data_IF_114921538999
#
_entry.id   IF_114921538999
#
_cell.length_a   1.000
_cell.length_b   1.000
_cell.length_c   1.000
_cell.angle_alpha   90.00
_cell.angle_beta   90.00
_cell.angle_gamma   90.00
#
_symmetry.space_group_name_H-M   'P 1'
#
loop_
_entity.id
_entity.type
_entity.pdbx_description
1 polymer ?
#
# COMPACT_ATOMS: atom_id res chain seq x y z
N UNK A 1 -17.39 1.64 -11.10
CA UNK A 1 -16.67 1.04 -12.28
C UNK A 1 -15.78 -0.08 -11.98
N UNK A 2 -15.41 -1.09 -12.75
CA UNK A 2 -13.84 -1.71 -12.90
C UNK A 2 -12.91 -0.95 -13.29
N UNK A 3 -11.82 -0.63 -12.89
CA UNK A 3 -10.76 -0.26 -13.46
C UNK A 3 -10.20 -0.64 -14.76
N UNK A 4 -9.80 -0.08 -16.06
CA UNK A 4 -9.62 -0.55 -17.14
C UNK A 4 -8.66 -0.34 -17.90
N UNK A 5 -7.63 0.62 -16.89
CA UNK A 5 -6.59 1.34 -17.53
C UNK A 5 -5.68 1.81 -16.41
N UNK A 6 -4.33 2.16 -16.23
CA UNK A 6 -3.35 2.96 -15.92
C UNK A 6 -3.80 4.18 -14.96
N UNK A 7 -4.35 4.51 -15.44
CA UNK A 7 -5.03 6.03 -15.14
C UNK A 7 -5.87 5.83 -14.44
N UNK A 8 -6.88 5.28 -14.23
CA UNK A 8 -7.73 4.60 -13.65
C UNK A 8 -7.04 4.28 -11.96
N UNK A 9 -6.39 3.35 -12.15
CA UNK A 9 -5.34 2.51 -11.01
C UNK A 9 -5.28 4.03 -10.24
N UNK A 10 -4.29 4.81 -10.87
CA UNK A 10 -3.92 5.85 -10.44
C UNK A 10 -4.77 6.55 -9.33
N UNK A 11 -6.27 7.00 -10.84
CA UNK A 11 -6.87 7.88 -10.13
C UNK A 11 -8.01 7.60 -9.13
N UNK A 12 -8.02 6.17 -8.84
CA UNK A 12 -8.46 5.32 -7.80
C UNK A 12 -7.84 5.25 -6.42
N UNK A 13 -6.44 5.20 -6.64
CA UNK A 13 -5.36 5.51 -5.27
C UNK A 13 -5.39 6.61 -4.94
N UNK A 14 -5.91 8.03 -5.41
CA UNK A 14 -5.79 9.12 -4.69
C UNK A 14 -7.47 9.20 -4.38
N UNK A 15 -8.50 8.29 -4.42
CA UNK A 15 -9.68 8.14 -3.56
C UNK A 15 -9.27 7.72 -2.35
N UNK A 16 -8.44 6.76 -2.59
CA UNK A 16 -8.82 5.04 -1.43
C UNK A 16 -7.43 6.22 -0.28
N UNK A 17 -6.46 7.34 -0.91
CA UNK A 17 -5.65 8.18 0.10
C UNK A 17 -6.55 9.13 1.20
N UNK A 18 -8.10 9.62 0.52
CA UNK A 18 -9.05 10.08 1.16
C UNK A 18 -9.95 9.49 1.93
N UNK A 19 -10.11 8.15 1.49
CA UNK A 19 -11.11 7.82 2.08
C UNK A 19 -10.53 6.80 3.07
N UNK A 20 -9.17 6.58 3.29
CA UNK A 20 -8.80 5.11 4.04
C UNK A 20 -8.92 3.88 3.61
N UNK A 21 -8.42 3.83 2.04
CA UNK A 21 -8.24 2.91 1.83
C UNK A 21 -6.50 2.50 1.43
N UNK A 22 -6.26 1.21 0.74
CA UNK A 22 -4.88 0.77 1.06
C UNK A 22 -4.14 1.82 -0.14
N UNK A 23 -2.57 1.63 0.40
CA UNK A 23 -1.98 2.53 -0.21
C UNK A 23 -0.76 2.07 -1.32
N UNK A 24 -0.30 2.47 -2.39
CA UNK A 24 0.35 2.19 -3.12
C UNK A 24 1.88 2.70 -2.84
N UNK A 25 1.75 4.05 -2.55
CA UNK A 25 3.15 4.72 -1.22
C UNK A 25 1.67 5.43 -0.28
N UNK A 26 2.43 5.86 0.37
CA UNK A 26 2.43 6.48 1.56
C UNK A 26 2.57 8.47 1.21
N UNK A 27 1.75 9.06 1.53
CA UNK A 27 1.96 10.69 0.83
C UNK A 27 1.17 10.87 2.33
N UNK A 28 2.40 11.81 3.12
CA UNK A 28 2.03 12.73 4.48
C UNK A 28 2.53 13.90 4.73
N UNK A 29 1.94 15.14 5.22
CA UNK A 29 2.47 16.26 5.22
C UNK A 29 3.50 16.12 6.66
N UNK A 30 4.72 16.80 6.55
CA UNK A 30 5.23 16.94 7.73
C UNK A 30 6.26 18.60 7.53
N UNK A 31 7.15 18.78 8.59
CA UNK A 31 7.71 20.05 8.66
C UNK A 31 9.20 19.72 7.87
N UNK A 32 9.75 19.95 6.86
CA UNK A 32 10.48 19.66 6.03
C UNK A 32 12.21 19.75 6.81
N UNK A 33 12.61 18.11 6.91
CA UNK A 33 13.88 17.89 7.57
C UNK A 33 14.92 18.83 7.38
N UNK A 34 15.11 19.74 6.24
CA UNK A 34 15.89 20.44 5.89
C UNK A 34 16.08 22.17 6.08
N UNK A 35 14.45 22.18 6.30
CA UNK A 35 14.07 23.84 6.74
C UNK A 35 12.85 23.56 7.56
N UNK A 36 13.26 23.72 8.64
CA UNK A 36 12.06 23.51 9.64
C UNK A 36 10.76 24.91 9.46
N UNK A 37 11.14 25.68 9.22
CA UNK A 37 10.02 26.70 8.39
C UNK A 37 9.29 26.77 7.74
N UNK A 38 8.95 25.32 6.87
CA UNK A 38 8.01 25.05 5.99
C UNK A 38 7.78 23.48 5.98
N UNK A 39 6.63 23.30 5.59
CA UNK A 39 5.83 22.09 5.44
C UNK A 39 6.06 21.34 4.12
N UNK A 40 6.47 20.33 3.96
CA UNK A 40 6.74 19.10 2.65
C UNK A 40 5.66 18.21 2.30
N UNK A 41 5.25 18.00 1.24
CA UNK A 41 4.77 16.52 1.37
C UNK A 41 6.14 15.33 1.59
N UNK A 42 5.77 14.47 1.65
CA UNK A 42 6.73 13.37 1.76
C UNK A 42 5.77 11.82 0.82
N UNK A 43 6.51 11.89 -0.23
CA UNK A 43 5.84 9.97 -0.25
C UNK A 43 6.92 8.92 -0.12
N UNK A 44 6.28 8.19 0.84
CA UNK A 44 6.99 7.20 1.06
C UNK A 44 6.22 5.57 0.23
N UNK A 45 7.79 4.97 0.17
CA UNK A 45 7.83 3.12 -0.12
C UNK A 45 6.33 2.84 0.20
N UNK A 46 5.51 1.50 -0.07
CA UNK A 46 4.02 1.10 0.08
C UNK A 46 3.79 0.29 -0.86
N UNK A 47 2.59 -0.65 -0.31
CA UNK A 47 1.78 -1.64 -1.10
C UNK A 47 2.26 -2.71 -0.69
N UNK A 48 2.25 -3.38 -0.13
CA UNK A 48 3.26 -4.36 0.70
C UNK A 48 1.58 -5.25 1.54
N UNK A 49 1.10 -6.05 1.71
CA UNK A 49 0.80 -6.66 2.66
C UNK A 49 1.27 -7.71 3.62
N UNK A 50 2.71 -7.93 3.45
CA UNK A 50 3.37 -8.49 4.11
C UNK A 50 4.57 -7.37 4.91
N UNK A 51 4.95 -6.93 6.69
CA UNK A 51 5.78 -6.12 7.02
C UNK A 51 6.69 -5.46 6.29
N UNK A 52 7.25 -6.20 5.15
CA UNK A 52 8.55 -5.21 5.02
C UNK A 52 9.16 -6.30 3.55
N UNK A 53 10.04 -5.97 2.82
CA UNK A 53 10.65 -6.30 1.48
C UNK A 53 11.24 -7.58 1.73
N UNK A 54 12.05 -8.05 2.82
CA UNK A 54 12.58 -9.56 3.19
C UNK A 54 11.67 -9.89 3.96
N UNK A 55 10.35 -10.19 3.70
CA UNK A 55 9.25 -11.23 4.36
C UNK A 55 9.17 -12.09 2.43
N UNK A 56 9.24 -11.18 1.11
CA UNK A 56 9.19 -11.71 0.00
C UNK A 56 10.25 -12.42 -0.51
N UNK A 57 11.60 -12.10 -0.07
CA UNK A 57 12.87 -12.96 -0.74
C UNK A 57 13.44 -13.78 -0.03
N UNK A 58 13.50 -13.39 1.31
CA UNK A 58 13.85 -14.64 2.31
C UNK A 58 13.43 -15.85 3.00
N UNK A 59 14.67 -17.00 2.69
CA UNK A 59 13.86 -18.20 2.53
C UNK A 59 13.27 -18.69 4.07
N UNK A 60 13.60 -17.75 5.46
CA UNK A 60 13.25 -18.21 6.60
C UNK A 60 11.74 -17.59 6.73
N UNK A 61 11.33 -16.69 5.49
CA UNK A 61 10.32 -16.31 5.79
C UNK A 61 9.23 -17.05 4.57
N UNK A 62 9.81 -17.90 4.51
CA UNK A 62 8.78 -18.79 3.36
C UNK A 62 7.50 -19.29 3.83
N UNK A 63 7.51 -19.90 5.05
CA UNK A 63 6.39 -20.29 5.94
C UNK A 63 4.75 -19.35 5.83
N UNK A 64 5.44 -18.10 6.35
CA UNK A 64 4.83 -17.08 6.45
C UNK A 64 4.01 -16.42 4.86
N UNK A 65 5.38 -16.77 4.10
CA UNK A 65 4.58 -16.23 2.30
C UNK A 65 3.48 -17.27 2.04
N UNK A 66 3.75 -18.64 2.38
CA UNK A 66 2.14 -19.34 2.05
C UNK A 66 1.61 -19.43 3.12
N UNK A 67 1.49 -18.52 4.07
CA UNK A 67 0.26 -18.32 4.88
C UNK A 67 -0.17 -17.10 4.84
N UNK A 68 0.20 -16.29 4.19
CA UNK A 68 -0.02 -14.88 3.55
C UNK A 68 -1.12 -15.59 2.30
N UNK A 69 -0.59 -16.22 1.27
CA UNK A 69 -1.27 -16.76 -0.03
C UNK A 69 -2.86 -17.02 0.97
N UNK A 70 -2.61 -18.33 1.33
CA UNK A 70 -3.75 -19.13 1.87
C UNK A 70 -4.60 -17.52 2.35
N UNK A 71 -4.23 -17.05 3.27
CA UNK A 71 -5.19 -15.76 3.91
C UNK A 71 -5.69 -15.05 2.60
N UNK A 72 -4.96 -14.62 1.53
CA UNK A 72 -5.33 -13.78 0.72
C UNK A 72 -6.74 -14.61 -0.13
N UNK A 73 -6.64 -16.30 -0.36
CA UNK A 73 -7.35 -16.94 -0.86
C UNK A 73 -8.86 -17.05 -0.42
N UNK A 74 -8.36 -17.32 1.14
CA UNK A 74 -9.81 -17.29 2.18
C UNK A 74 -10.59 -15.98 2.07
N UNK A 75 -10.01 -14.87 2.16
CA UNK A 75 -10.37 -13.78 2.67
C UNK A 75 -11.19 -13.39 1.13
N UNK A 76 -10.98 -13.37 -0.21
CA UNK A 76 -10.99 -13.35 -1.39
C UNK A 76 -12.23 -14.72 -1.73
N UNK A 77 -12.21 -15.41 -1.07
CA UNK A 77 -13.31 -16.16 -0.74
C UNK A 77 -14.79 -15.99 -0.17
N UNK A 78 -14.53 -14.98 1.23
CA UNK A 78 -15.30 -14.74 2.01
C UNK A 78 -15.91 -13.34 1.13
N UNK A 79 -15.46 -12.69 0.49
CA UNK A 79 -16.13 -11.55 -0.11
C UNK A 79 -16.88 -11.96 -1.54
N UNK A 80 -16.93 -13.45 -2.09
CA UNK A 80 -17.32 -14.04 -3.06
C UNK A 80 -16.83 -13.22 -4.32
N UNK A 81 -15.19 -13.40 -4.04
CA UNK A 81 -14.68 -12.97 -5.60
C UNK A 81 -14.38 -14.26 -6.35
N UNK A 82 -14.96 -13.68 -7.78
CA UNK A 82 -13.98 -14.77 -8.56
C UNK A 82 -12.42 -14.83 -9.18
N UNK A 83 -12.44 -16.69 -8.65
CA UNK A 83 -11.20 -17.24 -8.90
C UNK A 83 -10.34 -16.62 -7.61
N UNK A 84 -10.42 -16.74 -6.59
CA UNK A 84 -9.72 -16.04 -5.14
C UNK A 84 -8.44 -17.08 -5.05
N UNK A 85 -8.21 -18.03 -5.99
CA UNK A 85 -6.65 -18.96 -5.86
C UNK A 85 -5.82 -17.80 -7.12
N UNK A 86 -6.57 -18.04 -7.88
CA UNK A 86 -6.14 -16.94 -8.82
C UNK A 86 -5.38 -15.32 -8.87
N UNK A 87 -6.41 -15.28 -8.30
CA UNK A 87 -6.23 -13.63 -7.47
C UNK A 87 -5.17 -13.40 -6.43
N UNK A 88 -4.91 -14.04 -5.80
CA UNK A 88 -4.15 -14.46 -4.50
C UNK A 88 -2.35 -14.43 -5.06
N UNK A 89 -2.52 -15.32 -6.19
CA UNK A 89 -1.20 -15.88 -6.53
C UNK A 89 -0.97 -14.34 -7.75
N UNK A 90 -1.78 -13.58 -8.18
CA UNK A 90 -1.31 -12.18 -8.89
C UNK A 90 -1.21 -11.27 -7.62
N UNK A 91 -1.99 -11.34 -7.05
CA UNK A 91 -1.48 -10.24 -5.62
C UNK A 91 -0.24 -10.31 -5.05
N UNK A 92 0.03 -12.00 -4.82
CA UNK A 92 1.30 -11.89 -4.45
C UNK A 92 2.75 -11.78 -5.19
N UNK A 93 2.46 -11.99 -6.61
CA UNK A 93 3.12 -12.08 -7.83
C UNK A 93 3.64 -10.27 -7.40
N UNK A 94 2.73 -9.45 -7.77
CA UNK A 94 2.23 -7.64 -7.98
C UNK A 94 3.43 -7.73 -6.38
N UNK A 95 3.26 -7.53 -5.21
CA UNK A 95 3.61 -7.54 -4.08
C UNK A 95 5.40 -7.71 -4.50
N UNK A 96 5.52 -8.69 -4.97
CA UNK A 96 7.21 -9.32 -4.76
C UNK A 96 7.72 -8.56 -5.50
N UNK A 97 7.14 -8.15 -6.61
CA UNK A 97 7.59 -7.02 -7.55
C UNK A 97 7.91 -5.86 -7.14
N UNK A 98 7.14 -5.36 -6.44
CA UNK A 98 7.01 -4.17 -5.53
C UNK A 98 7.95 -4.50 -4.86
N UNK A 99 7.77 -4.99 -3.68
CA UNK A 99 9.08 -5.33 -2.82
C UNK A 99 10.17 -5.72 -2.61
N UNK A 100 10.54 -6.30 -4.51
CA UNK A 100 12.10 -6.14 -4.88
C UNK A 100 12.80 -4.56 -4.92
N UNK A 101 11.93 -3.80 -5.15
CA UNK A 101 12.30 -2.29 -5.10
C UNK A 101 12.34 -1.45 -3.75
N UNK A 102 11.78 -2.41 -2.88
CA UNK A 102 11.68 -1.19 -1.07
C UNK A 102 13.08 -1.24 -0.98
N UNK A 103 13.19 0.06 -0.30
CA UNK A 103 14.53 -0.23 0.60
C UNK A 103 14.53 -1.30 1.95
N UNK A 104 15.48 -1.55 2.17
CA UNK A 104 15.04 -2.19 3.63
C UNK A 104 14.89 -1.40 4.68
N UNK A 105 14.57 -1.86 6.23
CA UNK A 105 14.39 -0.99 7.48
C UNK A 105 16.10 -0.06 7.62
N UNK A 106 16.88 -0.92 7.30
CA UNK A 106 17.91 0.08 7.95
C UNK A 106 18.27 1.08 7.29
N UNK A 107 18.41 1.23 5.61
CA UNK A 107 18.22 2.07 4.86
C UNK A 107 17.21 2.92 4.72
N UNK A 108 16.15 3.04 4.92
CA UNK A 108 15.29 3.90 5.80
C UNK A 108 15.29 4.66 6.68
N UNK A 109 16.21 4.13 7.42
CA UNK A 109 16.39 5.02 8.93
C UNK A 109 17.32 6.11 8.69
N UNK A 110 18.35 6.09 7.15
CA UNK A 110 19.20 6.95 7.24
C UNK A 110 18.24 8.56 6.78
N UNK A 111 18.23 9.46 7.16
CA UNK A 111 17.31 10.97 6.86
C UNK A 111 18.16 11.75 6.00
N UNK A 112 19.66 11.25 5.91
CA UNK A 112 20.15 11.81 4.41
C UNK A 112 19.73 11.41 3.33
N UNK A 113 19.81 9.37 3.12
CA UNK A 113 19.35 8.98 2.11
C UNK A 113 17.91 8.84 1.54
N UNK A 114 17.29 9.49 2.63
CA UNK A 114 16.01 8.87 2.63
C UNK A 114 15.13 10.42 2.76
N UNK A 115 16.14 11.59 1.84
CA UNK A 115 15.63 13.33 1.07
C UNK A 115 15.83 13.94 0.26
N UNK A 116 14.97 13.41 -0.65
CA UNK A 116 14.98 13.45 -1.92
C UNK A 116 14.34 14.66 -2.78
N UNK A 117 14.47 15.60 -2.32
CA UNK A 117 13.50 17.16 -2.87
C UNK A 117 13.15 17.27 -4.51
N UNK A 118 11.94 17.24 -4.86
CA UNK A 118 12.04 17.50 -6.23
C UNK A 118 10.64 18.56 -5.96
N UNK A 119 10.22 19.06 -7.21
CA UNK A 119 9.41 19.84 -7.52
C UNK A 119 7.69 18.96 -8.19
N UNK A 120 7.35 19.33 -9.23
CA UNK A 120 6.11 18.60 -9.92
C UNK A 120 6.97 18.16 -10.90
N UNK A 121 7.81 18.60 -11.90
CA UNK A 121 8.36 18.43 -12.91
C UNK A 121 9.61 17.13 -12.49
N UNK A 122 10.44 17.17 -11.57
CA UNK A 122 11.20 16.44 -10.81
C UNK A 122 10.45 15.21 -10.67
N UNK A 123 9.19 15.22 -9.87
CA UNK A 123 8.16 13.67 -9.64
C UNK A 123 8.03 13.28 -10.73
N UNK A 124 7.82 13.96 -12.18
CA UNK A 124 7.13 13.71 -12.86
C UNK A 124 8.11 12.96 -13.84
N UNK A 125 9.52 13.23 -13.73
CA UNK A 125 10.67 12.59 -14.24
C UNK A 125 11.25 11.24 -13.34
N UNK A 126 10.53 11.07 -12.27
CA UNK A 126 10.72 9.76 -11.54
C UNK A 126 10.17 9.30 -11.66
N UNK A 127 8.57 9.63 -11.97
CA UNK A 127 8.00 8.50 -12.22
C UNK A 127 7.09 8.86 -13.54
N UNK A 128 7.76 8.26 -14.20
CA UNK A 128 7.13 8.81 -16.11
C UNK A 128 5.98 7.67 -16.62
N UNK A 129 4.83 8.66 -16.70
CA UNK A 129 3.35 7.89 -17.33
C UNK A 129 2.33 7.96 -15.93
N UNK A 130 2.79 8.70 -14.81
CA UNK A 130 2.06 8.22 -14.08
C UNK A 130 1.68 9.74 -14.06
N UNK A 131 0.09 9.96 -13.58
CA UNK A 131 -0.98 11.14 -14.19
C UNK A 131 -1.42 11.61 -12.59
N UNK A 132 -0.39 12.34 -12.13
CA UNK A 132 -0.50 13.37 -10.48
C UNK A 132 -1.45 13.80 -10.37
N UNK A 133 -1.87 14.61 -11.70
CA UNK A 133 -2.65 15.56 -11.70
C UNK A 133 -4.44 14.67 -11.58
N UNK A 134 -4.60 13.57 -12.04
CA UNK A 134 -5.48 12.82 -11.99
C UNK A 134 -5.52 12.10 -9.87
N UNK A 135 -4.53 11.83 -9.85
CA UNK A 135 -4.30 11.22 -8.31
C UNK A 135 -4.59 12.29 -7.58
N UNK A 136 -4.26 13.71 -7.42
CA UNK A 136 -4.59 14.87 -6.26
C UNK A 136 -5.88 15.64 -6.68
N UNK A 137 -6.79 15.54 -8.00
CA UNK A 137 -7.71 15.72 -8.25
C UNK A 137 -8.95 14.71 -7.40
N UNK A 138 -8.61 13.44 -7.62
CA UNK A 138 -9.20 12.12 -6.64
C UNK A 138 -9.09 12.57 -5.30
N UNK A 139 -7.76 13.04 -4.23
CA UNK A 139 -7.41 13.01 -3.16
C UNK A 139 -8.27 14.09 -2.83
N UNK A 140 -8.36 14.97 -3.58
CA UNK A 140 -9.24 16.30 -3.35
C UNK A 140 -7.66 17.46 -2.61
N UNK A 141 -6.24 17.06 -2.94
CA UNK A 141 -5.89 17.68 -2.81
C UNK A 141 -5.75 19.01 -3.43
N UNK A 142 -4.81 20.54 -2.53
CA UNK A 142 -4.67 21.62 -2.92
C UNK A 142 -3.69 21.90 -3.90
N UNK A 143 -4.10 22.73 -4.43
CA UNK A 143 -3.40 23.61 -5.51
C UNK A 143 -1.86 24.09 -5.07
N UNK A 144 -0.91 23.53 -5.63
CA UNK A 144 0.51 23.59 -5.40
C UNK A 144 1.07 22.81 -4.15
N UNK A 145 0.28 21.32 -4.24
CA UNK A 145 0.60 20.32 -3.33
C UNK A 145 2.19 19.88 -3.90
N UNK A 146 2.14 19.75 -5.05
CA UNK A 146 3.62 19.00 -5.42
C UNK A 146 4.51 20.30 -5.86
N UNK A 147 4.35 21.41 -5.46
CA UNK A 147 5.38 22.33 -5.27
C UNK A 147 6.81 22.03 -4.66
N UNK A 148 6.80 21.38 -3.63
CA UNK A 148 7.58 20.84 -2.95
C UNK A 148 7.45 19.33 -2.59
N UNK A 149 8.21 18.56 -2.83
CA UNK A 149 7.70 16.79 -2.45
C UNK A 149 9.08 16.17 -2.08
N UNK A 150 9.01 15.70 -0.89
CA UNK A 150 10.54 14.88 -0.67
C UNK A 150 10.27 13.48 -0.87
N UNK A 151 10.48 13.10 -2.13
CA UNK A 151 10.96 11.33 -2.41
C UNK A 151 11.64 10.54 -1.49
N UNK A 152 11.38 10.12 -0.80
CA UNK A 152 12.32 9.02 0.14
C UNK A 152 13.00 8.30 -0.55
N UNK A 153 12.02 6.98 -1.00
CA UNK A 153 13.06 6.25 -1.50
C UNK A 153 12.38 6.54 -3.17
N UNK A 154 13.28 7.55 -4.29
CA UNK A 154 12.92 7.88 -5.16
C UNK A 154 13.23 6.33 -6.37
N UNK A 155 14.05 5.52 -6.22
CA UNK A 155 13.72 4.31 -6.73
C UNK A 155 12.76 3.35 -6.66
N UNK A 156 11.90 3.11 -5.54
CA UNK A 156 10.92 2.41 -5.70
C UNK A 156 9.71 3.17 -6.26
N UNK A 157 9.30 5.05 -6.03
CA UNK A 157 9.13 4.94 -7.19
C UNK A 157 8.90 5.39 -8.48
N UNK A 158 10.42 4.70 -8.86
CA UNK A 158 10.49 4.57 -10.45
C UNK A 158 10.05 3.23 -10.95
N UNK A 159 10.14 2.31 -10.38
CA UNK A 159 9.86 1.08 -9.59
C UNK A 159 7.91 0.52 -10.33
N UNK A 160 7.71 1.78 -9.23
CA UNK A 160 5.97 1.58 -8.97
C UNK A 160 5.60 1.99 -10.04
N UNK A 161 6.11 3.22 -10.91
CA UNK A 161 5.59 3.74 -11.88
C UNK A 161 5.52 2.71 -13.11
N UNK A 162 6.88 1.92 -13.44
CA UNK A 162 6.92 1.08 -14.42
C UNK A 162 6.09 -0.10 -13.97
N UNK A 163 5.67 -0.63 -12.85
CA UNK A 163 4.46 -1.63 -12.93
C UNK A 163 3.23 -1.16 -12.92
N UNK A 164 2.96 0.18 -12.91
CA UNK A 164 1.62 0.15 -12.96
C UNK A 164 1.56 0.26 -14.82
N UNK A 165 2.61 0.93 -15.61
CA UNK A 165 2.23 0.59 -16.72
C UNK A 165 2.54 -0.75 -17.27
N UNK A 166 3.10 -1.96 -16.57
CA UNK A 166 3.30 -3.04 -17.28
C UNK A 166 3.22 -4.25 -16.83
N UNK A 167 2.62 -4.34 -15.46
CA UNK A 167 1.76 -5.28 -15.20
C UNK A 167 0.30 -5.37 -15.55
N UNK A 168 -0.03 -6.79 -15.94
CA UNK A 168 -1.66 -6.66 -16.32
C UNK A 168 -2.59 -5.80 -15.86
N UNK A 169 -3.50 -5.24 -16.04
CA UNK A 169 -4.80 -4.73 -15.65
C UNK A 169 -5.32 -5.85 -14.62
N UNK A 170 -6.00 -6.79 -14.34
CA UNK A 170 -6.30 -7.37 -13.83
C UNK A 170 -5.67 -8.34 -12.62
N UNK A 171 -4.17 -7.82 -12.41
CA UNK A 171 -3.31 -7.91 -11.14
C UNK A 171 -3.71 -6.71 -10.34
N UNK A 172 -3.99 -5.57 -11.08
CA UNK A 172 -4.03 -4.10 -10.40
C UNK A 172 -5.79 -3.99 -9.20
N UNK A 173 -6.73 -4.79 -10.78
CA UNK A 173 -7.87 -4.91 -10.28
C UNK A 173 -8.18 -5.94 -8.60
N UNK A 174 -7.24 -7.31 -8.71
CA UNK A 174 -7.46 -7.71 -7.36
C UNK A 174 -6.12 -7.17 -6.35
N UNK A 175 -5.54 -6.57 -6.67
CA UNK A 175 -4.96 -6.04 -5.98
C UNK A 175 -5.58 -4.66 -4.82
N UNK A 176 -6.26 -3.80 -5.73
CA UNK A 176 -7.17 -3.27 -5.48
C UNK A 176 -8.59 -3.30 -4.43
N UNK A 177 -8.74 -4.48 -5.18
CA UNK A 177 -10.31 -5.15 -4.36
C UNK A 177 -9.10 -5.53 -2.71
N UNK A 178 -8.22 -6.38 -3.16
CA UNK A 178 -7.63 -6.56 -1.49
C UNK A 178 -7.44 -5.72 -0.99
N UNK A 179 -6.84 -4.49 -1.35
CA UNK A 179 -6.66 -3.53 -0.76
C UNK A 179 -7.22 -2.74 0.57
N UNK A 180 -8.81 -2.51 -0.48
CA UNK A 180 -10.13 -2.65 0.40
C UNK A 180 -10.71 -3.34 1.45
N UNK A 181 -10.70 -4.40 0.51
CA UNK A 181 -10.89 -5.61 1.76
C UNK A 181 -9.90 -6.02 3.13
N UNK A 182 -8.74 -5.96 3.33
CA UNK A 182 -7.43 -5.64 4.24
C UNK A 182 -8.09 -4.48 4.63
N UNK A 183 -8.04 -3.17 4.28
CA UNK A 183 -8.11 -1.56 4.95
C UNK A 183 -9.46 -1.89 5.91
N UNK A 184 -10.71 -2.12 5.36
CA UNK A 184 -12.12 -2.35 6.41
C UNK A 184 -11.85 -3.94 6.79
N UNK A 185 -11.03 -5.00 6.93
CA UNK A 185 -11.65 -6.05 7.32
C UNK A 185 -11.96 -5.76 8.81
N UNK A 186 -11.40 -5.33 9.57
CA UNK A 186 -11.69 -4.90 11.23
C UNK A 186 -13.10 -4.97 11.62
N UNK A 187 -14.11 -3.72 9.97
CA UNK A 187 -15.44 -3.33 10.16
C UNK A 187 -16.65 -4.55 9.49
N UNK A 188 -15.91 -5.27 8.84
CA UNK A 188 -16.43 -6.22 8.31
C UNK A 188 -17.44 -7.27 8.74
N UNK A 189 -17.81 -8.37 7.94
CA UNK A 189 -18.07 -9.86 8.91
C UNK A 189 -17.78 -10.52 10.17
N UNK A 190 -17.95 -11.16 10.93
CA UNK A 190 -17.28 -11.60 11.66
C UNK A 190 -16.71 -12.98 11.21
N UNK A 191 -16.42 -13.50 10.10
CA UNK A 191 -16.01 -14.28 9.17
C UNK A 191 -14.58 -13.67 8.22
N UNK A 192 -14.80 -12.65 8.16
CA UNK A 192 -13.91 -11.87 7.56
C UNK A 192 -12.96 -10.90 8.82
N UNK A 193 -13.23 -10.61 9.68
CA UNK A 193 -12.48 -9.92 10.97
C UNK A 193 -11.79 -11.41 11.69
N UNK A 194 -11.89 -12.63 11.71
CA UNK A 194 -11.64 -13.69 12.20
C UNK A 194 -10.40 -14.08 11.56
N UNK A 195 -10.55 -14.66 10.36
CA UNK A 195 -9.45 -14.77 9.16
C UNK A 195 -8.60 -13.88 9.11
N UNK A 196 -9.31 -12.45 9.35
CA UNK A 196 -7.99 -10.93 8.50
C UNK A 196 -6.81 -11.17 10.77
N UNK A 197 -7.64 -11.74 11.78
CA UNK A 197 -7.09 -11.57 13.35
C UNK A 197 -6.03 -13.00 12.45
N UNK A 198 -6.29 -14.08 12.23
CA UNK A 198 -6.19 -15.59 12.34
C UNK A 198 -4.86 -15.37 11.72
N UNK A 199 -4.10 -14.04 10.72
CA UNK A 199 -3.16 -14.03 9.96
C UNK A 199 -2.81 -13.03 10.52
N UNK A 200 -2.81 -11.60 10.38
CA UNK A 200 -1.91 -10.85 11.17
C UNK A 200 -1.92 -11.22 12.67
N UNK A 201 -3.21 -10.87 13.67
CA UNK A 201 -2.75 -11.49 14.96
C UNK A 201 -2.46 -12.79 15.17
N UNK A 202 -2.46 -14.02 15.00
CA UNK A 202 -1.62 -14.94 15.70
C UNK A 202 -0.66 -15.33 14.90
N UNK A 203 -1.18 -15.92 13.72
CA UNK A 203 0.52 -16.38 12.49
C UNK A 203 1.33 -14.78 12.78
N UNK A 204 1.17 -14.08 12.39
CA UNK A 204 2.50 -12.81 12.18
C UNK A 204 2.34 -12.25 13.64
N UNK A 205 2.08 -11.94 14.16
CA UNK A 205 1.98 -11.06 16.01
C UNK A 205 2.44 -12.16 17.32
N UNK A 206 2.08 -13.64 16.67
CA UNK A 206 2.29 -14.48 18.17
C UNK A 206 0.65 -14.37 18.93
N UNK A 207 -0.20 -13.35 18.98
CA UNK A 207 -1.40 -12.61 19.82
C UNK A 207 -2.30 -14.14 19.86
N UNK A 208 -2.97 -14.58 20.95
CA UNK A 208 -3.48 -15.68 20.97
C UNK A 208 -4.51 -15.64 20.90
N UNK A 209 -5.47 -14.36 20.94
CA UNK A 209 -6.98 -14.56 21.18
C UNK A 209 -6.76 -12.68 20.65
N UNK A 210 -8.34 -12.96 19.57
CA UNK A 210 -8.44 -11.34 19.59
C UNK A 210 -9.75 -10.59 20.86
N UNK A 211 -9.49 -9.68 20.74
CA UNK A 211 -9.79 -8.47 21.73
C UNK A 211 -11.71 -9.01 21.55
N UNK A 212 -12.79 -8.43 22.74
CA UNK A 212 -13.59 -8.36 22.50
C UNK A 212 -14.05 -7.48 21.83
N UNK A 213 -15.07 -7.42 21.38
CA UNK A 213 -15.54 -6.81 19.71
C UNK A 213 -16.00 -5.40 20.91
N UNK A 214 -16.23 -4.90 22.31
CA UNK A 214 -16.69 -3.57 22.13
C UNK A 214 -15.38 -3.04 22.24
N UNK A 215 -14.22 -3.82 23.22
CA UNK A 215 -12.98 -2.81 23.44
C UNK A 215 -12.35 -2.79 21.70
N UNK A 216 -12.60 -3.69 20.84
CA UNK A 216 -12.19 -3.07 18.97
C UNK A 216 -12.79 -1.92 19.05
N UNK A 217 -14.37 -1.58 19.04
CA UNK A 217 -15.12 -0.72 18.61
C UNK A 217 -14.48 0.50 19.12
N UNK A 218 -14.00 0.87 20.57
CA UNK A 218 -13.90 1.84 21.49
C UNK A 218 -12.34 1.85 20.45
N UNK A 219 -11.64 1.06 20.76
CA UNK A 219 -9.78 1.84 20.38
C UNK A 219 -10.54 2.63 18.66
N UNK A 220 -11.49 2.00 17.98
CA UNK A 220 -11.56 2.71 16.41
C UNK A 220 -12.16 4.33 16.55
N UNK A 221 -12.25 4.27 17.96
CA UNK A 221 -13.29 5.76 18.32
C UNK A 221 -12.25 6.67 18.63
N UNK A 222 -11.47 6.08 19.46
CA UNK A 222 -9.46 6.34 20.06
C UNK A 222 -8.48 7.11 18.79
N UNK A 223 -8.80 6.47 18.08
CA UNK A 223 -7.79 6.94 16.79
C UNK A 223 -8.24 7.85 15.65
#
# INVERSE_FOLDING_TARGET
>A
GAVTDADEVIALLGRFAREGGGALFHPFVNTDDRDSTRYVVYLEQGGLGLPDESYYREDQHAPVREAYVRHLERMLTLADQPDPAGAAARIMELETRLAAAHWDKVTNRDPVRTYTLVDAEGLADLTPGLDWTAYLQAMGAPDGTLDAVVARQPGYLTAMAAAVREVPIESWRDWLRWQVLHAWAPYLSEALVAENFDFYGRTLSGVPEIRERWKRGVALVED
#
